data_IF_100337507814
#
_entry.id   IF_100337507814
#
_cell.length_a   1.000
_cell.length_b   1.000
_cell.length_c   1.000
_cell.angle_alpha   90.00
_cell.angle_beta   90.00
_cell.angle_gamma   90.00
#
_symmetry.space_group_name_H-M   'P 1'
#
loop_
_entity.id
_entity.type
_entity.pdbx_description
1 polymer ?
#
# COMPACT_ATOMS: atom_id res chain seq x y z
N UNK A 1 9.69 0.07 -6.21
CA UNK A 1 8.75 -0.93 -5.15
C UNK A 1 7.89 -1.74 -5.75
N UNK A 2 8.22 -3.20 -5.99
CA UNK A 2 7.20 -3.87 -6.44
C UNK A 2 6.22 -4.43 -5.01
N UNK A 3 5.32 -5.23 -5.29
CA UNK A 3 4.23 -5.72 -4.32
C UNK A 3 5.12 -6.71 -3.79
N UNK A 4 6.03 -7.28 -4.70
CA UNK A 4 6.61 -8.78 -4.15
C UNK A 4 7.68 -8.37 -3.01
N UNK A 5 8.79 -7.21 -3.57
CA UNK A 5 9.14 -6.85 -2.66
C UNK A 5 9.07 -5.97 -1.79
N UNK A 6 8.06 -5.59 -1.35
CA UNK A 6 7.26 -5.10 -0.06
C UNK A 6 7.10 -6.17 0.84
N UNK A 7 6.13 -6.94 0.35
CA UNK A 7 5.55 -8.36 0.63
C UNK A 7 6.40 -9.60 1.49
N UNK A 8 7.86 -9.37 1.01
CA UNK A 8 9.46 -10.19 0.94
C UNK A 8 10.22 -9.17 2.64
N UNK A 9 10.11 -8.02 2.42
CA UNK A 9 9.92 -7.08 3.55
C UNK A 9 9.15 -7.57 4.82
N UNK A 10 7.92 -7.38 4.50
CA UNK A 10 6.82 -8.10 5.42
C UNK A 10 6.85 -9.17 6.06
N UNK A 11 7.33 -10.66 5.10
CA UNK A 11 7.02 -11.47 5.92
C UNK A 11 8.21 -11.57 7.06
N UNK A 12 9.28 -11.01 6.97
CA UNK A 12 10.55 -10.79 7.91
C UNK A 12 10.18 -10.28 9.23
N UNK A 13 8.99 -9.26 9.28
CA UNK A 13 8.78 -8.79 10.24
C UNK A 13 7.21 -8.89 11.10
N UNK A 14 6.50 -9.23 10.10
CA UNK A 14 4.91 -9.94 10.97
C UNK A 14 4.95 -11.17 10.06
N UNK A 15 3.36 -11.81 11.11
CA UNK A 15 3.37 -13.52 10.86
C UNK A 15 2.37 -13.57 9.73
N UNK A 16 2.04 -14.66 9.60
CA UNK A 16 1.16 -15.06 8.10
C UNK A 16 0.17 -14.15 7.74
N UNK A 17 -0.75 -13.62 9.03
CA UNK A 17 -1.92 -13.27 8.44
C UNK A 17 -2.15 -11.96 8.52
N UNK A 18 -0.80 -11.39 9.69
CA UNK A 18 -0.74 -10.11 9.11
C UNK A 18 -0.48 -9.58 7.56
N UNK A 19 0.88 -10.44 7.15
CA UNK A 19 1.10 -10.13 5.41
C UNK A 19 0.30 -10.90 4.43
N UNK A 20 -0.89 -11.31 4.94
CA UNK A 20 -1.98 -11.32 4.15
C UNK A 20 -2.74 -10.43 4.37
N UNK A 21 -3.23 -9.38 5.30
CA UNK A 21 -4.08 -8.40 5.01
C UNK A 21 -3.37 -7.44 4.39
N UNK A 22 -2.06 -6.84 4.70
CA UNK A 22 -0.84 -6.70 3.64
C UNK A 22 -1.23 -6.43 2.83
N UNK A 23 -0.99 -7.58 1.70
CA UNK A 23 -1.67 -8.23 0.69
C UNK A 23 -2.56 -7.70 -0.03
N UNK A 24 -3.57 -8.23 0.53
CA UNK A 24 -4.83 -7.82 -0.09
C UNK A 24 -5.23 -5.96 0.07
N UNK A 25 -4.32 -5.28 1.00
CA UNK A 25 -4.54 -3.76 0.92
C UNK A 25 -4.61 -2.91 -0.29
N UNK A 26 -2.62 -3.92 -0.69
CA UNK A 26 -2.32 -3.88 -1.83
C UNK A 26 -2.87 -3.51 -3.36
N UNK A 27 -3.34 -4.88 -3.44
CA UNK A 27 -4.32 -5.56 -4.17
C UNK A 27 -5.17 -4.50 -4.68
N UNK A 28 -5.80 -4.66 -3.86
CA UNK A 28 -6.89 -3.21 -3.31
C UNK A 28 -6.37 -2.20 -3.65
N UNK A 29 -5.42 -1.01 -3.39
CA UNK A 29 -5.25 -0.03 -4.01
C UNK A 29 -4.62 -0.14 -5.32
N UNK A 30 -3.73 -1.07 -5.82
CA UNK A 30 -3.32 -1.15 -7.28
C UNK A 30 -4.56 -1.06 -7.72
N UNK A 31 -5.96 -1.74 -7.58
CA UNK A 31 -7.27 -1.97 -8.81
C UNK A 31 -7.49 -0.26 -8.49
N UNK A 32 -8.16 0.37 -7.86
CA UNK A 32 -7.98 1.67 -7.11
C UNK A 32 -7.30 2.91 -7.90
N UNK A 33 -5.63 2.60 -7.92
CA UNK A 33 -5.02 3.31 -8.90
C UNK A 33 -4.57 3.10 -10.54
N UNK A 34 -5.26 2.12 -10.77
CA UNK A 34 -4.79 1.16 -11.91
C UNK A 34 -4.73 2.49 -13.25
N UNK A 35 -4.36 2.79 -13.84
CA UNK A 35 -4.52 4.25 -14.99
C UNK A 35 -3.69 5.62 -14.24
N UNK A 36 -3.64 5.40 -12.92
CA UNK A 36 -3.39 7.04 -12.46
C UNK A 36 -1.78 7.39 -12.81
N UNK A 37 -1.58 7.83 -12.92
CA UNK A 37 0.08 8.40 -12.91
C UNK A 37 0.31 9.53 -12.18
N UNK A 38 1.85 9.81 -11.61
CA UNK A 38 2.09 11.34 -10.82
C UNK A 38 2.06 12.04 -12.23
N UNK A 39 2.48 13.28 -12.15
CA UNK A 39 3.11 14.42 -12.76
C UNK A 39 4.37 13.53 -13.31
N UNK A 40 5.08 12.72 -12.64
CA UNK A 40 6.47 12.39 -13.68
C UNK A 40 6.44 11.36 -14.52
N UNK A 41 4.93 10.57 -14.63
CA UNK A 41 4.35 9.72 -15.51
C UNK A 41 5.01 7.83 -14.73
N UNK A 42 4.94 8.59 -13.61
CA UNK A 42 5.46 7.31 -12.44
C UNK A 42 4.05 6.48 -12.12
N UNK A 43 4.11 4.94 -12.37
CA UNK A 43 2.52 4.61 -11.79
C UNK A 43 2.09 5.04 -10.19
N UNK A 44 0.85 5.41 -9.84
CA UNK A 44 0.51 6.21 -8.98
C UNK A 44 0.79 5.06 -7.58
N UNK A 45 0.42 3.64 -7.93
CA UNK A 45 0.68 2.88 -6.84
C UNK A 45 1.81 2.59 -5.94
N UNK A 46 2.81 3.18 -7.25
CA UNK A 46 4.59 2.96 -6.28
C UNK A 46 4.17 4.05 -5.11
N UNK A 47 3.73 5.07 -4.48
CA UNK A 47 3.71 6.06 -3.75
C UNK A 47 3.55 5.35 -2.43
N UNK A 48 2.07 4.74 -2.29
CA UNK A 48 1.86 3.74 -1.30
C UNK A 48 2.56 3.10 -0.67
N UNK A 49 3.46 2.17 -2.04
CA UNK A 49 3.84 0.63 -2.05
C UNK A 49 5.05 1.35 -0.66
N UNK A 50 5.84 3.14 -1.05
CA UNK A 50 7.20 3.11 -0.80
C UNK A 50 6.71 3.85 0.69
N UNK A 51 5.52 4.28 1.11
CA UNK A 51 4.96 4.66 2.49
C UNK A 51 5.32 3.66 2.96
N UNK A 52 4.61 2.53 2.68
CA UNK A 52 4.53 1.18 3.70
C UNK A 52 5.97 0.57 4.19
N UNK A 53 6.76 0.70 2.98
CA UNK A 53 7.81 0.14 3.12
C UNK A 53 9.00 0.79 4.40
N UNK A 54 8.82 2.40 3.92
CA UNK A 54 9.02 3.25 5.17
C UNK A 54 8.83 2.84 6.71
N UNK A 55 6.86 2.58 6.85
CA UNK A 55 6.40 2.68 7.95
C UNK A 55 6.76 0.88 8.44
N UNK A 56 7.15 0.20 7.76
CA UNK A 56 7.59 -1.02 8.14
C UNK A 56 8.72 -1.34 8.87
N UNK A 57 9.85 -0.38 8.30
CA UNK A 57 11.19 -0.09 8.66
C UNK A 57 11.19 0.56 9.92
N UNK A 58 10.39 1.68 10.22
CA UNK A 58 9.99 1.86 11.52
C UNK A 58 9.42 0.92 12.66
N UNK A 59 9.21 -0.41 12.23
CA UNK A 59 8.61 -1.04 13.52
C UNK A 59 7.20 -1.12 13.37
N UNK A 60 6.39 -0.29 12.99
CA UNK A 60 5.15 -0.04 12.89
C UNK A 60 4.02 -1.32 12.65
N UNK A 61 3.38 -1.53 13.56
CA UNK A 61 1.94 -2.43 13.36
C UNK A 61 1.44 -2.45 12.06
N UNK A 62 0.90 -3.61 11.94
CA UNK A 62 0.31 -3.81 10.68
C UNK A 62 -0.59 -3.27 10.14
N UNK A 63 -1.41 -3.02 11.06
CA UNK A 63 -2.80 -2.02 11.35
C UNK A 63 -2.27 -0.96 10.54
N UNK A 64 -0.90 0.01 11.44
CA UNK A 64 -1.06 1.44 10.88
C UNK A 64 0.12 1.31 9.20
N UNK A 65 0.58 0.17 9.20
CA UNK A 65 1.03 0.02 7.40
C UNK A 65 -0.09 -0.30 6.45
N UNK A 66 -1.04 -1.25 6.91
CA UNK A 66 -2.33 -0.96 6.40
C UNK A 66 -3.18 0.58 5.70
N UNK A 67 -3.38 0.94 7.03
CA UNK A 67 -3.90 2.02 6.99
C UNK A 67 -3.50 3.27 6.43
N UNK A 68 -1.51 2.98 6.21
CA UNK A 68 -1.08 4.30 5.41
C UNK A 68 -1.25 3.72 3.92
N UNK A 69 -1.45 2.64 3.48
CA UNK A 69 -1.49 2.25 2.11
C UNK A 69 -3.31 2.81 1.49
N UNK A 70 -4.01 2.69 2.42
CA UNK A 70 -5.39 2.80 1.77
C UNK A 70 -5.93 3.98 2.42
N UNK A 71 -4.97 5.05 2.68
CA UNK A 71 -5.56 6.41 3.13
C UNK A 71 -4.94 6.85 2.01
N UNK A 72 -4.34 6.77 1.65
CA UNK A 72 -3.94 7.34 0.45
C UNK A 72 -4.69 7.17 -1.15
N UNK A 73 -5.38 5.92 -0.91
CA UNK A 73 -5.87 5.27 -2.09
C UNK A 73 -7.47 5.59 -1.98
N UNK A 74 -7.99 6.24 -0.25
CA UNK A 74 -9.65 6.69 -0.36
C UNK A 74 -9.04 8.17 -0.86
N UNK A 75 -8.35 9.12 -0.61
CA UNK A 75 -7.96 10.29 -0.50
C UNK A 75 -7.94 10.95 -2.03
N UNK A 76 -7.05 9.12 -2.87
CA UNK A 76 -6.65 10.10 -4.67
C UNK A 76 -7.52 9.25 -5.32
N UNK A 77 -8.48 8.58 -5.26
CA UNK A 77 -8.88 7.65 -5.99
C UNK A 77 -10.32 7.31 -6.19
N UNK A 78 -11.38 7.21 -6.87
CA UNK A 78 -13.06 7.08 -6.63
C UNK A 78 -12.95 6.23 -5.67
N UNK A 79 -12.28 5.76 -4.98
CA UNK A 79 -12.58 4.89 -3.88
C UNK A 79 -13.75 5.48 -2.61
N UNK A 80 -13.68 7.26 -2.77
CA UNK A 80 -14.57 8.11 -1.83
C UNK A 80 -15.50 8.70 -2.85
N UNK A 81 -15.82 8.41 -3.88
CA UNK A 81 -17.08 9.00 -4.32
C UNK A 81 -18.26 9.18 -3.95
N UNK A 82 -18.56 8.26 -2.87
CA UNK A 82 -20.24 8.35 -2.18
C UNK A 82 -20.17 9.39 -1.60
N UNK A 83 -19.05 10.33 -1.36
CA UNK A 83 -19.08 11.24 -0.14
C UNK A 83 -20.07 12.32 -0.81
#
# INVERSE_FOLDING_TARGET
MTREELLSIAEQKYDEVPVLVLASAIDYATEKHAGQKRKSGEPYINHPLAVAEILIEWGMDIDTVVAGVLHDTVEDTDARSEE
#
